data_IF_697649523159
#
_entry.id   IF_697649523159
#
_cell.length_a   1.000
_cell.length_b   1.000
_cell.length_c   1.000
_cell.angle_alpha   90.00
_cell.angle_beta   90.00
_cell.angle_gamma   90.00
#
_symmetry.space_group_name_H-M   'P 1'
#
loop_
_entity.id
_entity.type
_entity.pdbx_description
1 polymer ?
#
# COMPACT_ATOMS: atom_id res chain seq x y z
N UNK A 1 29.66 -21.06 -41.96
CA UNK A 1 28.05 -21.37 -41.98
C UNK A 1 27.24 -22.27 -41.11
N UNK A 2 26.88 -22.40 -40.10
CA UNK A 2 25.17 -23.26 -39.45
C UNK A 2 25.09 -22.28 -38.50
N UNK A 3 24.25 -22.49 -38.30
CA UNK A 3 23.37 -21.66 -36.83
C UNK A 3 23.25 -22.67 -35.92
N UNK A 4 22.56 -22.69 -34.41
CA UNK A 4 21.43 -22.22 -33.59
C UNK A 4 21.95 -21.83 -32.04
N UNK A 5 21.22 -20.98 -32.00
CA UNK A 5 20.15 -20.69 -31.05
C UNK A 5 20.13 -21.48 -29.45
N UNK A 6 20.30 -19.64 -28.69
CA UNK A 6 19.45 -19.83 -27.91
C UNK A 6 19.29 -20.94 -26.35
N UNK A 7 19.43 -20.59 -25.39
CA UNK A 7 18.54 -20.59 -24.05
C UNK A 7 19.12 -20.49 -22.60
N UNK A 8 18.76 -19.89 -21.99
CA UNK A 8 18.44 -19.84 -20.37
C UNK A 8 19.73 -20.63 -19.73
N UNK A 9 20.20 -19.64 -18.68
CA UNK A 9 20.65 -20.38 -17.45
C UNK A 9 21.84 -18.79 -16.43
N UNK A 10 20.78 -18.69 -16.13
CA UNK A 10 21.22 -17.69 -14.80
C UNK A 10 20.62 -17.97 -13.92
N UNK A 11 22.24 -19.39 -13.23
CA UNK A 11 22.46 -19.93 -12.19
C UNK A 11 22.46 -18.57 -10.60
N UNK A 12 21.17 -18.93 -10.27
CA UNK A 12 21.33 -18.14 -8.74
C UNK A 12 22.74 -18.68 -7.77
N UNK A 13 23.10 -17.33 -7.25
CA UNK A 13 24.12 -17.56 -6.41
C UNK A 13 24.34 -18.65 -5.55
N UNK A 14 24.04 -19.63 -5.39
CA UNK A 14 23.81 -20.97 -4.45
C UNK A 14 24.60 -21.88 -4.12
N UNK A 15 25.80 -22.27 -4.85
CA UNK A 15 26.34 -22.99 -5.37
C UNK A 15 27.98 -23.22 -5.02
N UNK A 16 28.13 -22.80 -3.52
CA UNK A 16 29.08 -23.26 -3.08
C UNK A 16 28.87 -23.23 -1.80
N UNK A 17 28.40 -23.98 -0.83
CA UNK A 17 29.89 -24.96 0.02
C UNK A 17 29.07 -26.50 0.26
N UNK A 18 29.80 -27.42 -0.41
CA UNK A 18 29.49 -28.73 0.55
C UNK A 18 30.51 -29.32 -0.18
N UNK A 19 31.61 -29.74 0.33
CA UNK A 19 32.66 -30.08 0.16
C UNK A 19 33.43 -30.91 1.74
N UNK A 20 32.89 -32.31 1.32
CA UNK A 20 32.69 -33.30 2.27
C UNK A 20 33.27 -33.34 3.70
N UNK A 21 32.52 -33.47 4.91
CA UNK A 21 32.46 -34.57 5.83
C UNK A 21 32.10 -35.75 6.13
N UNK A 22 33.35 -35.94 6.17
CA UNK A 22 33.45 -38.12 6.44
C UNK A 22 32.66 -37.63 8.16
N UNK A 23 31.94 -38.47 8.75
CA UNK A 23 31.82 -39.06 9.76
C UNK A 23 30.41 -38.80 9.95
N UNK A 24 30.27 -39.69 10.92
CA UNK A 24 28.57 -40.20 11.68
C UNK A 24 28.00 -39.27 12.16
N UNK A 25 26.91 -38.39 12.30
CA UNK A 25 26.23 -37.67 13.44
C UNK A 25 25.08 -37.18 12.87
N UNK A 26 23.88 -37.58 12.94
CA UNK A 26 22.54 -36.79 12.76
C UNK A 26 22.18 -36.05 13.61
N UNK A 27 23.26 -34.83 14.37
CA UNK A 27 22.68 -33.83 15.71
C UNK A 27 21.67 -33.19 14.87
N UNK A 28 20.68 -33.58 14.55
CA UNK A 28 19.63 -32.16 14.23
C UNK A 28 19.86 -31.27 15.37
N UNK A 29 20.65 -30.06 15.47
CA UNK A 29 20.57 -29.48 16.63
C UNK A 29 18.93 -28.75 16.65
N UNK A 30 18.57 -28.96 17.32
CA UNK A 30 17.00 -28.44 17.97
C UNK A 30 17.23 -27.07 17.46
N UNK A 31 18.29 -26.18 17.67
CA UNK A 31 18.13 -24.91 17.68
C UNK A 31 18.11 -24.18 15.96
N UNK A 32 19.12 -25.19 15.28
CA UNK A 32 18.68 -25.30 14.00
C UNK A 32 17.52 -25.24 13.05
N UNK A 33 16.71 -26.32 13.57
CA UNK A 33 15.02 -26.23 12.83
C UNK A 33 14.41 -25.28 13.84
N UNK A 34 14.96 -25.11 15.28
CA UNK A 34 13.87 -23.86 16.05
C UNK A 34 14.49 -22.36 14.82
N UNK A 35 15.78 -22.34 14.81
CA UNK A 35 15.93 -21.01 13.71
C UNK A 35 15.25 -20.83 12.19
N UNK A 36 15.32 -22.29 11.44
CA UNK A 36 14.38 -22.00 10.72
C UNK A 36 12.80 -21.94 10.46
N UNK A 37 12.05 -22.57 11.81
CA UNK A 37 10.80 -22.30 12.41
C UNK A 37 10.50 -20.49 12.62
N UNK A 38 11.27 -20.60 13.32
CA UNK A 38 11.27 -19.05 13.21
C UNK A 38 11.67 -17.66 12.33
N UNK A 39 12.65 -18.41 11.50
CA UNK A 39 12.24 -17.46 10.43
C UNK A 39 11.13 -17.93 9.39
N UNK A 40 10.58 -18.65 9.35
CA UNK A 40 9.45 -19.18 8.62
C UNK A 40 8.32 -18.52 8.80
N UNK A 41 8.26 -18.14 10.58
CA UNK A 41 6.74 -17.80 11.15
C UNK A 41 6.89 -16.09 11.21
N UNK A 42 8.27 -15.65 10.45
CA UNK A 42 8.30 -14.08 10.15
C UNK A 42 8.86 -14.05 9.00
N UNK A 43 8.31 -14.74 8.10
CA UNK A 43 8.88 -14.34 6.46
C UNK A 43 7.02 -14.75 5.64
N UNK A 44 5.95 -15.32 6.28
CA UNK A 44 4.74 -15.74 5.55
C UNK A 44 3.69 -14.48 5.75
N UNK A 45 4.27 -13.59 5.28
CA UNK A 45 2.85 -12.61 4.91
C UNK A 45 1.94 -13.06 3.96
N UNK A 46 1.15 -14.03 4.49
CA UNK A 46 -0.09 -14.06 3.15
C UNK A 46 -0.64 -13.33 3.44
N UNK A 47 -0.94 -13.19 1.86
CA UNK A 47 -1.45 -11.80 1.52
C UNK A 47 -2.85 -11.84 1.62
N UNK A 48 -3.17 -11.60 2.64
CA UNK A 48 -4.92 -11.51 2.75
C UNK A 48 -5.21 -10.77 2.01
N UNK A 49 -6.23 -10.48 1.36
CA UNK A 49 -7.17 -9.48 0.60
C UNK A 49 -7.62 -8.39 1.86
N UNK A 50 -7.40 -6.82 1.49
CA UNK A 50 -7.76 -6.05 2.64
C UNK A 50 -9.34 -5.69 2.74
N UNK A 51 -9.99 -6.66 1.75
CA UNK A 51 -11.51 -7.23 2.31
C UNK A 51 -11.96 -8.22 3.02
N UNK A 52 -10.74 -9.00 3.61
CA UNK A 52 -11.06 -10.53 4.54
C UNK A 52 -10.23 -9.77 5.69
N UNK A 53 -9.69 -8.97 5.83
CA UNK A 53 -9.04 -7.83 7.27
C UNK A 53 -9.53 -7.57 7.76
N UNK A 54 -9.56 -7.72 9.02
CA UNK A 54 -10.49 -7.22 10.41
C UNK A 54 -9.58 -5.50 10.23
N UNK A 55 -10.14 -4.68 11.13
CA UNK A 55 -10.07 -3.17 11.50
C UNK A 55 -8.62 -3.40 11.86
N UNK A 56 -8.31 -4.14 13.37
CA UNK A 56 -7.26 -3.45 13.55
C UNK A 56 -6.14 -4.11 12.52
N UNK A 57 -6.47 -5.42 12.36
CA UNK A 57 -4.87 -6.08 11.17
C UNK A 57 -4.44 -4.41 10.02
N UNK A 58 -6.01 -3.72 9.45
CA UNK A 58 -5.44 -2.83 8.43
C UNK A 58 -4.78 -1.78 9.21
N UNK A 59 -5.40 -1.33 10.01
CA UNK A 59 -4.65 0.05 10.88
C UNK A 59 -3.07 -0.45 10.61
N UNK A 60 -2.90 -1.78 11.37
CA UNK A 60 -1.43 -2.27 11.40
C UNK A 60 -0.55 -2.42 10.09
N UNK A 61 -1.38 -2.87 9.41
CA UNK A 61 -0.96 -2.64 7.71
C UNK A 61 -0.52 -1.42 7.18
N UNK A 62 -1.23 -0.18 7.77
CA UNK A 62 -0.92 1.13 7.16
C UNK A 62 -0.09 1.90 7.64
N UNK A 63 0.15 1.29 9.34
CA UNK A 63 1.40 1.78 9.93
C UNK A 63 2.22 1.55 9.11
N UNK A 64 2.55 -0.28 8.54
CA UNK A 64 3.71 -0.90 8.19
C UNK A 64 3.90 0.15 6.53
N UNK A 65 3.05 0.15 6.12
CA UNK A 65 3.17 0.51 4.55
C UNK A 65 3.22 1.84 4.68
N UNK A 66 3.21 3.14 5.59
CA UNK A 66 3.79 4.47 5.72
C UNK A 66 5.24 4.49 6.40
N UNK A 67 5.49 3.46 7.48
CA UNK A 67 7.21 3.47 7.43
C UNK A 67 7.89 3.16 6.24
N UNK A 68 7.62 2.07 5.52
CA UNK A 68 8.08 1.32 4.36
C UNK A 68 8.33 2.37 3.24
N UNK A 69 6.81 3.69 3.10
CA UNK A 69 6.79 4.85 1.95
C UNK A 69 7.94 5.58 2.45
N UNK A 70 8.06 6.32 4.13
CA UNK A 70 8.60 6.96 4.81
C UNK A 70 10.40 6.63 4.58
N UNK A 71 11.03 5.20 4.53
CA UNK A 71 12.17 4.53 4.52
C UNK A 71 12.48 4.76 3.18
N UNK A 72 11.64 4.66 1.97
CA UNK A 72 11.66 4.90 0.16
C UNK A 72 12.18 5.96 0.06
N UNK A 73 11.29 6.92 0.68
CA UNK A 73 11.43 8.32 0.28
C UNK A 73 12.64 8.72 0.59
N UNK A 74 13.54 8.81 1.84
CA UNK A 74 14.68 8.89 2.34
C UNK A 74 15.75 8.21 1.67
N UNK A 75 15.78 6.79 1.28
CA UNK A 75 16.55 6.61 0.43
C UNK A 75 16.84 6.90 -0.95
N UNK A 76 15.58 8.01 -1.59
CA UNK A 76 15.30 8.40 -2.81
C UNK A 76 14.66 7.59 -3.96
N UNK A 77 13.74 6.67 -3.60
CA UNK A 77 13.15 5.76 -4.23
C UNK A 77 11.99 6.66 -4.00
N UNK A 78 11.29 7.20 -5.21
CA UNK A 78 10.61 8.57 -5.20
C UNK A 78 9.32 7.39 -5.59
N UNK A 79 9.30 6.46 -6.93
CA UNK A 79 8.30 5.81 -7.66
C UNK A 79 7.71 4.81 -6.49
N UNK A 80 8.50 4.02 -5.96
CA UNK A 80 8.36 3.04 -5.12
C UNK A 80 7.38 3.68 -3.68
N UNK A 81 8.05 4.78 -2.91
CA UNK A 81 7.49 5.54 -1.92
C UNK A 81 6.05 6.39 -2.50
N UNK A 82 5.86 6.27 -3.45
CA UNK A 82 4.69 6.65 -3.78
C UNK A 82 3.72 5.74 -4.31
N UNK A 83 4.35 4.37 -4.62
CA UNK A 83 3.53 3.05 -4.87
C UNK A 83 2.85 2.69 -3.48
N UNK A 84 4.28 3.05 -2.11
CA UNK A 84 3.89 2.40 -0.76
C UNK A 84 2.56 3.49 -0.59
N UNK A 85 2.77 4.56 -0.67
CA UNK A 85 1.31 6.05 -0.06
C UNK A 85 -0.05 5.20 -1.16
N UNK A 86 0.25 5.18 -2.42
CA UNK A 86 -1.42 4.44 -3.06
C UNK A 86 -1.63 3.05 -2.17
N UNK A 87 -0.92 2.24 -2.02
CA UNK A 87 -1.25 1.16 -1.26
C UNK A 87 -2.13 1.59 0.20
N UNK A 88 -1.51 2.59 1.09
CA UNK A 88 -1.98 2.93 2.09
C UNK A 88 -3.07 3.75 1.86
N UNK A 89 -3.36 4.38 1.19
CA UNK A 89 -5.00 4.80 0.65
C UNK A 89 -5.84 4.05 0.67
N UNK A 90 -5.68 3.16 -0.43
CA UNK A 90 -6.09 1.93 -0.62
C UNK A 90 -6.59 1.18 0.95
N UNK A 91 -5.49 0.65 1.40
CA UNK A 91 -6.08 0.45 3.04
C UNK A 91 -7.26 1.41 3.90
N UNK A 92 -6.45 2.54 3.61
CA UNK A 92 -7.52 3.56 4.44
C UNK A 92 -8.81 3.40 3.84
N UNK A 93 -9.38 3.07 2.67
CA UNK A 93 -10.38 3.02 2.31
C UNK A 93 -11.31 1.91 2.84
N UNK A 94 -10.67 1.32 3.35
CA UNK A 94 -11.76 -0.16 4.12
C UNK A 94 -11.80 0.29 5.71
N UNK A 95 -11.56 1.54 5.84
CA UNK A 95 -11.42 1.81 7.16
C UNK A 95 -12.83 2.83 7.14
N UNK A 96 -12.79 3.63 6.15
CA UNK A 96 -14.02 4.41 5.88
C UNK A 96 -14.97 3.48 4.99
N UNK A 97 -16.62 4.87 5.63
CA UNK A 97 -17.81 3.94 4.76
C UNK A 97 -18.20 4.78 3.50
N UNK A 98 -18.32 4.33 2.89
CA UNK A 98 -18.69 4.63 1.44
C UNK A 98 -20.09 5.94 1.36
N UNK A 99 -21.03 5.50 2.23
CA UNK A 99 -22.11 6.77 2.70
C UNK A 99 -21.98 7.92 2.73
N UNK A 100 -20.24 8.07 3.24
CA UNK A 100 -19.74 9.77 3.94
C UNK A 100 -19.63 10.02 3.02
N UNK A 101 -19.42 9.66 1.93
CA UNK A 101 -18.69 10.54 0.46
C UNK A 101 -20.17 10.25 -0.97
N UNK A 102 -21.01 11.20 -0.49
CA UNK A 102 -21.91 11.43 -1.63
C UNK A 102 -21.46 11.38 -3.18
N UNK A 103 -21.94 11.25 -3.87
CA UNK A 103 -21.91 10.90 -5.47
C UNK A 103 -22.26 12.64 -5.67
N UNK A 104 -21.71 13.00 -6.95
CA UNK A 104 -22.04 14.56 -7.54
C UNK A 104 -21.52 15.45 -6.84
N UNK A 105 -20.17 15.36 -6.21
CA UNK A 105 -19.83 16.32 -5.23
C UNK A 105 -17.79 16.44 -5.79
N UNK A 106 -18.00 17.66 -5.32
CA UNK A 106 -15.78 17.75 -5.12
C UNK A 106 -15.76 17.86 -4.17
N UNK A 107 -14.42 17.14 -4.10
CA UNK A 107 -13.67 16.63 -3.00
C UNK A 107 -12.07 17.43 -3.74
N UNK A 108 -11.08 17.29 -2.79
CA UNK A 108 -9.84 17.52 -2.49
C UNK A 108 -9.05 16.26 -2.42
N UNK A 109 -8.63 15.75 -3.81
CA UNK A 109 -7.35 14.73 -3.31
C UNK A 109 -6.27 15.37 -3.03
N UNK A 110 -5.48 14.21 -1.63
CA UNK A 110 -4.41 14.44 -1.48
C UNK A 110 -2.94 14.14 -1.96
N UNK A 111 -2.60 15.50 -2.59
CA UNK A 111 -1.16 15.34 -3.68
C UNK A 111 -1.43 15.80 -5.13
N UNK A 112 -2.91 16.37 -5.08
CA UNK A 112 -3.67 17.17 -6.53
C UNK A 112 -3.47 18.64 -5.73
N UNK A 113 -3.60 19.85 -6.78
CA UNK A 113 -4.56 21.55 -5.97
C UNK A 113 -5.86 21.61 -6.29
N UNK A 114 -6.05 20.44 -7.84
CA UNK A 114 -7.16 20.57 -7.99
C UNK A 114 -8.66 19.86 -7.77
N UNK A 115 -10.05 20.55 -7.42
CA UNK A 115 -10.84 19.86 -7.05
C UNK A 115 -11.19 18.68 -8.37
N UNK A 116 -11.24 17.71 -7.72
CA UNK A 116 -11.84 16.52 -7.89
C UNK A 116 -14.12 15.90 -8.21
N UNK A 117 -14.44 15.88 -9.08
CA UNK A 117 -15.61 15.92 -9.31
C UNK A 117 -15.66 14.53 -8.94
N UNK A 118 -16.44 13.89 -7.71
CA UNK A 118 -16.82 12.47 -8.19
C UNK A 118 -18.44 12.45 -8.82
N UNK A 119 -18.57 11.52 -10.04
CA UNK A 119 -19.26 10.99 -10.99
C UNK A 119 -20.36 10.18 -9.96
N UNK A 120 -19.44 8.79 -9.83
CA UNK A 120 -19.97 7.45 -8.93
C UNK A 120 -18.77 6.74 -7.72
N UNK A 121 -19.59 6.26 -7.15
CA UNK A 121 -18.47 5.41 -6.60
C UNK A 121 -18.60 3.78 -7.11
N UNK A 122 -17.61 3.08 -6.90
CA UNK A 122 -17.93 1.21 -7.17
C UNK A 122 -16.37 0.61 -6.34
N UNK A 123 -17.51 0.30 -5.50
CA UNK A 123 -16.51 -0.30 -4.24
C UNK A 123 -15.72 0.57 -3.57
N UNK A 124 -14.38 0.45 -2.77
CA UNK A 124 -13.58 1.48 -2.72
C UNK A 124 -13.40 2.17 -3.05
N UNK A 125 -13.52 2.76 -5.03
CA UNK A 125 -13.23 3.48 -5.38
C UNK A 125 -13.75 4.39 -5.79
N UNK A 126 -13.90 5.94 -6.17
CA UNK A 126 -14.46 7.09 -6.61
C UNK A 126 -13.90 7.86 -7.77
N UNK A 127 -14.89 7.22 -9.02
CA UNK A 127 -14.85 7.45 -10.21
C UNK A 127 -15.34 8.97 -10.78
N UNK A 128 -14.05 9.87 -11.52
CA UNK A 128 -14.47 11.21 -11.42
C UNK A 128 -13.90 12.14 -12.07
N UNK A 129 -13.60 13.37 -12.90
CA UNK A 129 -12.65 14.07 -13.87
C UNK A 129 -12.17 14.87 -13.00
N UNK A 130 -10.86 15.48 -13.11
CA UNK A 130 -10.05 17.08 -12.59
C UNK A 130 -11.20 18.31 -13.56
N UNK A 131 -11.10 19.24 -12.93
CA UNK A 131 -12.25 20.23 -13.75
C UNK A 131 -11.41 20.91 -14.64
N UNK A 132 -10.06 20.61 -15.10
CA UNK A 132 -8.92 20.60 -16.06
C UNK A 132 -9.04 19.73 -17.02
N UNK A 133 -9.66 18.97 -16.72
CA UNK A 133 -9.64 17.67 -17.45
C UNK A 133 -10.72 16.85 -18.07
N UNK A 134 -10.72 16.30 -19.17
CA UNK A 134 -12.25 15.40 -19.41
C UNK A 134 -11.73 13.78 -19.26
N UNK A 135 -10.25 13.75 -18.81
CA UNK A 135 -10.01 12.06 -18.64
C UNK A 135 -10.71 11.55 -17.12
N UNK A 136 -10.94 10.38 -17.13
CA UNK A 136 -11.90 9.89 -16.00
C UNK A 136 -10.65 8.93 -15.33
N UNK A 137 -10.89 9.66 -14.30
CA UNK A 137 -9.53 8.76 -13.46
C UNK A 137 -10.27 8.67 -12.07
N UNK A 138 -9.89 7.35 -11.32
CA UNK A 138 -10.16 7.01 -9.95
C UNK A 138 -9.20 6.71 -9.03
N UNK A 139 -9.85 7.48 -7.86
CA UNK A 139 -9.04 7.60 -6.65
C UNK A 139 -9.82 6.50 -5.37
N UNK A 140 -8.93 6.39 -4.86
CA UNK A 140 -9.32 5.30 -3.65
C UNK A 140 -10.36 6.83 -2.54
N UNK A 141 -11.33 6.23 -2.05
CA UNK A 141 -11.62 7.01 -1.82
C UNK A 141 -11.38 7.79 0.13
N UNK A 142 -10.21 6.78 0.47
CA UNK A 142 -9.13 7.34 1.35
C UNK A 142 -8.33 8.73 1.63
N UNK A 143 -8.21 8.32 0.21
CA UNK A 143 -7.49 9.96 -0.84
C UNK A 143 -8.43 10.80 -0.65
N UNK A 144 -9.42 10.86 -0.74
CA UNK A 144 -10.65 12.51 -0.90
C UNK A 144 -10.63 12.90 0.82
N UNK A 145 -10.73 14.16 0.67
CA UNK A 145 -10.59 15.25 1.63
C UNK A 145 -12.19 15.72 1.22
N UNK A 146 -13.11 16.34 2.49
CA UNK A 146 -13.92 17.53 1.93
C UNK A 146 -13.32 18.68 2.44
N UNK A 147 -14.22 19.39 0.99
CA UNK A 147 -14.12 20.63 0.95
C UNK A 147 -14.79 21.27 2.29
N UNK A 148 -14.21 21.89 3.41
CA UNK A 148 -14.72 22.53 4.42
C UNK A 148 -14.99 23.87 3.85
N UNK A 149 -15.99 24.38 3.52
CA UNK A 149 -16.52 25.40 3.25
C UNK A 149 -16.08 26.41 4.47
N UNK A 150 -15.32 26.85 5.14
CA UNK A 150 -14.96 28.01 6.21
C UNK A 150 -15.56 29.10 5.96
N UNK A 151 -17.09 28.44 5.79
CA UNK A 151 -17.59 30.00 6.35
C UNK A 151 -17.43 30.25 7.87
N UNK A 152 -16.47 30.97 7.82
CA UNK A 152 -15.99 31.91 9.45
C UNK A 152 -17.49 32.82 9.54
N UNK A 153 -18.66 32.32 10.90
CA UNK A 153 -19.57 32.74 10.91
C UNK A 153 -19.03 32.24 12.44
N UNK A 154 -18.81 33.15 13.39
CA UNK A 154 -18.94 34.10 14.16
C UNK A 154 -19.03 35.42 14.17
N UNK A 155 -19.84 36.53 14.34
CA UNK A 155 -21.30 36.35 15.09
C UNK A 155 -21.33 36.82 15.89
N UNK A 156 -21.27 38.10 16.23
CA UNK A 156 -21.39 39.41 16.98
C UNK A 156 -23.18 38.68 17.96
N UNK A 157 -22.29 39.20 19.19
CA UNK A 157 -23.22 39.69 20.08
C UNK A 157 -22.96 39.23 21.57
N UNK A 158 -22.62 40.47 22.64
CA UNK A 158 -22.91 40.46 23.93
C UNK A 158 -21.72 42.06 24.42
N UNK A 159 -22.71 42.67 24.16
CA UNK A 159 -23.79 43.11 25.79
C UNK A 159 -22.16 43.53 26.93
N UNK A 160 -22.02 44.57 26.78
CA UNK A 160 -22.28 45.10 28.57
C UNK A 160 -22.32 46.75 28.09
#
# INVERSE_FOLDING_TARGET
>A
MNKESINSGFKPFTTLYLTSYSGNGLLTNLNVLKWIKLKKKGLEHTMKRYSEMTHDEIQAEMQRLRSESMKKYQAGFLSEAGIMESKYFMARSYLLKTENFPEDKEYMVSGYDEPFYVQYLRGVMAWGYFRNSDEQQAFPIGRLEEIKNTSCGCGGNGCN
#
